data_IF_021746466345
#
_entry.id   IF_021746466345
#
_cell.length_a   1.000
_cell.length_b   1.000
_cell.length_c   1.000
_cell.angle_alpha   90.00
_cell.angle_beta   90.00
_cell.angle_gamma   90.00
#
_symmetry.space_group_name_H-M   'P 1'
#
loop_
_entity.id
_entity.type
_entity.pdbx_description
1 polymer ?
#
# COMPACT_ATOMS: atom_id res chain seq x y z
N UNK A 1 61.01 20.17 -69.67
CA UNK A 1 60.69 21.25 -68.52
C UNK A 1 59.74 22.39 -67.90
N UNK A 2 58.96 22.36 -67.62
CA UNK A 2 59.22 21.29 -65.71
C UNK A 2 57.47 22.24 -65.28
N UNK A 3 57.10 20.98 -65.19
CA UNK A 3 55.68 21.30 -64.31
C UNK A 3 54.47 22.57 -64.14
N UNK A 4 53.65 22.39 -64.64
CA UNK A 4 52.04 23.53 -64.07
C UNK A 4 51.92 23.50 -62.61
N UNK A 5 51.73 25.00 -62.34
CA UNK A 5 50.96 25.02 -60.85
C UNK A 5 49.79 24.36 -60.69
N UNK A 6 49.40 23.76 -59.32
CA UNK A 6 48.32 23.07 -58.99
C UNK A 6 47.76 24.47 -57.70
N UNK A 7 46.54 25.57 -58.50
CA UNK A 7 45.19 25.73 -57.97
C UNK A 7 44.87 25.45 -57.25
N UNK A 8 45.06 26.08 -55.59
CA UNK A 8 44.15 25.63 -54.35
C UNK A 8 42.86 26.26 -54.24
N UNK A 9 41.88 25.51 -54.75
CA UNK A 9 40.33 25.98 -54.05
C UNK A 9 40.56 26.41 -52.80
N UNK A 10 39.78 27.29 -52.44
CA UNK A 10 40.12 28.06 -51.35
C UNK A 10 38.17 27.62 -50.87
N UNK A 11 37.82 26.51 -50.14
CA UNK A 11 36.87 26.46 -49.83
C UNK A 11 36.04 26.76 -48.21
N UNK A 12 35.23 27.57 -48.24
CA UNK A 12 34.47 28.33 -47.11
C UNK A 12 33.54 27.49 -46.51
N UNK A 13 34.16 27.03 -45.29
CA UNK A 13 33.57 26.76 -44.39
C UNK A 13 32.97 27.40 -43.40
N UNK A 14 31.40 27.20 -42.90
CA UNK A 14 30.83 28.60 -42.33
C UNK A 14 30.99 27.77 -40.94
N UNK A 15 32.10 28.54 -39.91
CA UNK A 15 32.16 28.43 -38.59
C UNK A 15 30.59 28.61 -37.58
N UNK A 16 30.28 27.52 -37.49
CA UNK A 16 29.01 27.04 -36.69
C UNK A 16 29.07 27.46 -35.36
N UNK A 17 28.58 28.94 -35.43
CA UNK A 17 28.40 29.69 -33.59
C UNK A 17 27.82 29.00 -33.10
N UNK A 18 28.64 28.09 -32.19
CA UNK A 18 27.69 27.39 -31.08
C UNK A 18 27.84 28.13 -30.17
N UNK A 19 26.36 28.56 -29.41
CA UNK A 19 26.12 29.77 -28.52
C UNK A 19 26.46 29.40 -27.47
N UNK A 20 27.03 29.97 -26.65
CA UNK A 20 27.12 30.24 -24.97
C UNK A 20 25.80 29.88 -24.30
N UNK A 21 24.86 29.76 -24.61
CA UNK A 21 23.76 29.46 -24.11
C UNK A 21 23.85 28.32 -23.98
N UNK A 22 23.63 27.23 -25.34
CA UNK A 22 23.62 25.59 -25.53
C UNK A 22 24.84 24.86 -24.88
N UNK A 23 26.20 25.71 -24.91
CA UNK A 23 26.93 25.24 -23.46
C UNK A 23 26.44 25.55 -22.09
N UNK A 24 26.06 26.20 -21.39
CA UNK A 24 25.41 27.03 -20.31
C UNK A 24 24.10 25.74 -20.35
N UNK A 25 23.04 25.25 -20.87
CA UNK A 25 22.15 24.44 -20.76
C UNK A 25 22.41 22.95 -20.72
N UNK A 26 23.06 22.73 -21.32
CA UNK A 26 23.90 21.56 -21.57
C UNK A 26 25.29 21.14 -20.04
N UNK A 27 25.66 22.27 -19.52
CA UNK A 27 26.49 21.97 -18.50
C UNK A 27 25.55 21.64 -17.19
N UNK A 28 24.16 23.24 -16.78
CA UNK A 28 22.80 23.31 -16.16
C UNK A 28 22.31 21.73 -16.05
N UNK A 29 22.24 21.13 -17.53
CA UNK A 29 21.34 19.87 -17.06
C UNK A 29 22.21 18.67 -16.79
N UNK A 30 23.52 18.65 -16.86
CA UNK A 30 24.66 17.42 -16.58
C UNK A 30 24.79 17.55 -15.07
N UNK A 31 24.61 18.90 -14.75
CA UNK A 31 24.55 19.24 -13.09
C UNK A 31 23.63 18.69 -12.37
N UNK A 32 22.42 18.34 -13.24
CA UNK A 32 21.29 18.74 -12.22
C UNK A 32 20.74 16.52 -12.46
N UNK A 33 21.53 16.43 -13.62
CA UNK A 33 21.37 14.79 -13.58
C UNK A 33 22.44 14.10 -12.68
N UNK A 34 23.94 14.97 -12.46
CA UNK A 34 24.69 14.41 -11.11
C UNK A 34 24.37 14.16 -9.54
N UNK A 35 23.28 15.74 -9.56
CA UNK A 35 22.76 16.21 -8.59
C UNK A 35 21.97 15.56 -7.89
N UNK A 36 21.11 14.42 -8.97
CA UNK A 36 20.02 13.73 -9.11
C UNK A 36 20.70 12.60 -8.53
N UNK A 37 21.65 12.40 -9.18
CA UNK A 37 22.20 10.69 -8.86
C UNK A 37 22.71 10.85 -7.68
N UNK A 38 23.48 11.78 -7.39
CA UNK A 38 24.05 12.07 -5.84
C UNK A 38 22.85 11.98 -4.90
N UNK A 39 21.64 12.80 -4.58
CA UNK A 39 20.32 12.81 -4.46
C UNK A 39 19.55 11.52 -4.06
N UNK A 40 19.67 10.48 -4.81
CA UNK A 40 19.43 9.52 -4.81
C UNK A 40 20.64 8.26 -4.02
N UNK A 41 21.40 8.63 -4.46
CA UNK A 41 22.62 7.80 -3.34
C UNK A 41 22.54 8.27 -2.05
N UNK A 42 22.01 9.46 -2.31
CA UNK A 42 22.02 10.03 -0.65
C UNK A 42 20.98 9.49 0.12
N UNK A 43 20.40 9.05 -0.84
CA UNK A 43 18.99 8.74 -0.06
C UNK A 43 19.01 7.27 0.39
N UNK A 44 19.70 6.68 -0.61
CA UNK A 44 20.53 5.25 -0.33
C UNK A 44 21.19 5.14 0.74
N UNK A 45 22.01 6.24 1.13
CA UNK A 45 23.02 5.91 2.09
C UNK A 45 22.23 6.00 3.45
N UNK A 46 20.69 7.20 3.77
CA UNK A 46 20.44 7.11 4.81
C UNK A 46 19.41 6.31 5.25
N UNK A 47 19.48 5.29 3.92
CA UNK A 47 18.59 3.90 4.01
C UNK A 47 19.62 3.20 5.14
N UNK A 48 20.79 2.69 4.53
CA UNK A 48 21.98 2.36 5.19
C UNK A 48 21.79 2.35 6.82
N UNK A 49 21.43 2.83 7.86
CA UNK A 49 21.74 3.19 8.95
C UNK A 49 20.04 2.24 9.95
N UNK A 50 19.03 2.64 9.13
CA UNK A 50 17.64 1.74 9.51
C UNK A 50 17.75 0.44 9.56
N UNK A 51 18.81 -0.20 9.22
CA UNK A 51 18.92 -1.94 8.81
C UNK A 51 19.41 -1.83 10.30
N UNK A 52 20.18 -1.20 11.18
CA UNK A 52 21.33 -1.15 12.06
C UNK A 52 20.71 -1.78 13.69
N UNK A 53 19.42 -1.76 13.96
CA UNK A 53 18.25 -1.10 14.76
C UNK A 53 17.48 -2.14 15.30
N UNK A 54 18.11 -3.77 15.73
CA UNK A 54 17.29 -4.74 15.92
C UNK A 54 17.71 -4.64 17.84
N UNK A 55 16.37 -4.15 18.19
CA UNK A 55 16.52 -4.19 19.63
C UNK A 55 15.94 -6.10 20.29
N UNK A 56 16.71 -6.38 20.87
CA UNK A 56 16.61 -7.77 20.81
C UNK A 56 15.57 -8.41 21.76
N UNK A 57 14.13 -8.59 21.63
CA UNK A 57 13.17 -8.90 22.49
C UNK A 57 13.72 -9.86 23.28
N UNK A 58 13.05 -10.21 24.21
CA UNK A 58 13.05 -11.59 25.04
C UNK A 58 12.57 -12.20 24.61
N UNK A 59 13.83 -13.68 24.54
CA UNK A 59 13.81 -14.58 23.36
C UNK A 59 12.09 -15.59 24.08
N UNK A 60 12.04 -15.69 25.13
CA UNK A 60 10.17 -16.17 25.39
C UNK A 60 9.24 -15.70 24.89
N UNK A 61 9.43 -14.65 24.91
CA UNK A 61 8.18 -13.64 24.13
C UNK A 61 7.90 -14.17 23.04
N UNK A 62 9.59 -14.16 22.24
CA UNK A 62 8.96 -14.06 20.80
C UNK A 62 8.69 -15.44 20.26
N UNK A 63 9.27 -16.65 21.23
CA UNK A 63 8.62 -17.90 21.29
C UNK A 63 7.22 -18.19 21.40
N UNK A 64 6.41 -17.21 22.00
CA UNK A 64 5.11 -17.39 22.73
C UNK A 64 4.13 -16.94 21.31
N UNK A 65 4.91 -15.85 20.66
CA UNK A 65 4.30 -15.07 19.77
C UNK A 65 4.13 -15.94 18.72
N UNK A 66 5.48 -16.66 18.04
CA UNK A 66 5.52 -17.94 17.04
C UNK A 66 4.55 -18.99 17.48
N UNK A 67 4.48 -19.35 18.69
CA UNK A 67 3.18 -20.69 18.98
C UNK A 67 2.07 -20.20 19.15
N UNK A 68 1.38 -19.22 19.24
CA UNK A 68 0.51 -18.15 19.12
C UNK A 68 -0.31 -18.19 17.64
N UNK A 69 0.82 -17.89 16.20
CA UNK A 69 0.61 -18.16 15.48
C UNK A 69 0.87 -19.28 14.53
N UNK A 70 1.24 -20.39 15.51
CA UNK A 70 1.42 -21.81 14.56
C UNK A 70 0.64 -22.62 15.09
N UNK A 71 -0.46 -22.58 16.10
CA UNK A 71 -1.02 -23.69 17.48
C UNK A 71 -1.90 -23.55 17.83
N UNK A 72 -2.40 -22.55 18.43
CA UNK A 72 -3.75 -22.19 19.43
C UNK A 72 -4.42 -21.18 18.96
N UNK A 73 -4.68 -20.68 17.54
CA UNK A 73 -5.70 -19.90 17.43
C UNK A 73 -6.73 -20.83 16.30
N UNK A 74 -7.95 -21.32 16.97
CA UNK A 74 -9.26 -21.30 16.21
C UNK A 74 -10.13 -20.22 15.74
N UNK A 75 -10.71 -21.05 14.69
CA UNK A 75 -11.52 -19.80 14.24
C UNK A 75 -13.25 -20.54 14.13
N UNK A 76 -14.22 -20.02 14.03
CA UNK A 76 -15.55 -19.99 13.55
C UNK A 76 -16.08 -18.94 12.99
N UNK A 77 -17.04 -18.82 11.74
CA UNK A 77 -17.76 -17.71 10.89
C UNK A 77 -19.42 -18.56 11.52
N UNK A 78 -19.91 -17.18 11.74
CA UNK A 78 -21.54 -17.24 11.71
C UNK A 78 -21.87 -16.10 11.43
N UNK A 79 -23.40 -16.37 11.59
CA UNK A 79 -24.28 -14.94 11.14
C UNK A 79 -23.82 -13.61 12.07
N UNK A 80 -24.43 -12.50 11.64
CA UNK A 80 -23.92 -11.45 12.36
C UNK A 80 -25.35 -11.21 13.59
N UNK A 81 -25.91 -11.99 13.74
CA UNK A 81 -26.86 -12.37 14.53
C UNK A 81 -26.63 -12.89 15.70
N UNK A 82 -25.34 -14.01 15.45
CA UNK A 82 -24.96 -14.50 16.99
C UNK A 82 -24.46 -13.99 17.72
N UNK A 83 -24.65 -13.61 18.84
CA UNK A 83 -23.97 -12.92 20.09
C UNK A 83 -22.58 -13.81 20.86
N UNK A 84 -21.87 -13.23 21.41
CA UNK A 84 -20.84 -13.74 22.18
C UNK A 84 -21.61 -14.67 23.50
N UNK A 85 -22.82 -14.09 23.91
CA UNK A 85 -22.96 -15.44 25.36
C UNK A 85 -24.05 -16.53 24.35
N UNK A 86 -24.68 -16.16 23.64
CA UNK A 86 -25.14 -17.38 22.58
C UNK A 86 -24.28 -18.65 21.97
N UNK A 87 -23.19 -18.26 21.17
CA UNK A 87 -21.92 -18.88 20.94
C UNK A 87 -21.57 -19.64 21.84
N UNK A 88 -21.18 -19.34 23.06
CA UNK A 88 -20.84 -19.82 24.67
C UNK A 88 -21.39 -20.78 25.22
N UNK A 89 -22.91 -20.00 25.22
CA UNK A 89 -23.82 -21.25 25.68
C UNK A 89 -24.47 -22.09 25.10
N UNK A 90 -24.25 -22.67 23.42
CA UNK A 90 -24.22 -23.30 22.83
C UNK A 90 -23.09 -24.00 22.78
N UNK A 91 -23.13 -25.62 23.08
CA UNK A 91 -22.31 -26.37 23.10
C UNK A 91 -21.81 -26.97 21.52
N UNK A 92 -22.65 -27.06 20.83
CA UNK A 92 -22.44 -27.25 19.28
C UNK A 92 -21.77 -26.08 18.72
N UNK A 93 -22.33 -25.30 18.88
CA UNK A 93 -21.46 -23.71 18.32
C UNK A 93 -20.13 -23.81 18.82
N UNK A 94 -20.08 -23.90 19.99
CA UNK A 94 -18.73 -23.63 20.52
C UNK A 94 -17.93 -25.27 20.06
N UNK A 95 -18.18 -26.39 19.81
CA UNK A 95 -17.36 -27.65 19.80
C UNK A 95 -17.33 -27.19 18.31
N UNK A 96 -17.84 -26.07 17.05
CA UNK A 96 -17.44 -25.84 15.74
C UNK A 96 -16.41 -25.32 15.22
N UNK A 97 -15.39 -24.67 15.80
CA UNK A 97 -14.27 -24.43 16.22
C UNK A 97 -13.29 -24.73 15.39
N UNK A 98 -12.69 -24.32 14.37
CA UNK A 98 -11.82 -25.48 13.47
C UNK A 98 -10.12 -24.51 13.83
N UNK A 99 -8.93 -25.25 13.68
CA UNK A 99 -8.07 -24.75 13.90
C UNK A 99 -7.62 -23.75 12.48
N UNK A 100 -6.53 -22.71 12.52
CA UNK A 100 -6.24 -21.95 11.49
C UNK A 100 -4.71 -22.68 11.48
N UNK A 101 -4.98 -23.11 10.10
CA UNK A 101 -3.44 -23.57 9.49
C UNK A 101 -2.76 -21.95 9.66
N UNK A 102 -1.49 -21.85 9.66
CA UNK A 102 -1.00 -20.71 9.54
C UNK A 102 -0.44 -20.26 8.15
N UNK A 103 -1.06 -20.87 6.85
CA UNK A 103 -1.05 -20.32 6.01
C UNK A 103 -1.95 -19.98 4.89
N UNK A 104 -3.04 -19.30 5.80
CA UNK A 104 -4.76 -18.79 5.87
C UNK A 104 -4.74 -17.33 6.39
N UNK A 105 -3.33 -16.52 6.23
CA UNK A 105 -3.57 -15.51 6.59
C UNK A 105 -4.82 -14.52 6.12
N UNK A 106 -5.24 -15.10 5.35
CA UNK A 106 -6.93 -14.06 5.30
C UNK A 106 -7.76 -15.05 4.80
N UNK A 107 -9.58 -14.27 5.65
CA UNK A 107 -10.55 -14.88 5.13
C UNK A 107 -11.37 -13.93 4.45
N UNK A 108 -12.25 -13.93 3.73
CA UNK A 108 -13.45 -13.72 2.58
C UNK A 108 -14.81 -14.06 3.34
N UNK A 109 -15.90 -13.08 3.65
CA UNK A 109 -16.88 -12.94 4.41
C UNK A 109 -17.74 -12.37 3.91
N UNK A 110 -19.49 -12.00 3.65
CA UNK A 110 -20.22 -11.48 3.53
C UNK A 110 -20.80 -10.90 4.37
N UNK A 111 -21.60 -9.70 4.16
CA UNK A 111 -21.98 -8.56 5.76
C UNK A 111 -22.85 -9.56 6.64
N UNK A 112 -23.27 -9.96 6.29
CA UNK A 112 -24.23 -10.74 7.02
C UNK A 112 -23.51 -11.81 8.08
N UNK A 113 -21.95 -12.01 8.21
CA UNK A 113 -21.29 -12.67 8.91
C UNK A 113 -20.18 -12.07 10.10
N UNK A 114 -19.68 -12.87 10.38
CA UNK A 114 -18.87 -12.64 11.76
C UNK A 114 -18.08 -13.34 11.80
N UNK A 115 -17.03 -13.26 11.79
CA UNK A 115 -15.58 -13.80 12.39
C UNK A 115 -15.61 -13.62 13.70
N UNK A 116 -15.10 -14.89 14.31
CA UNK A 116 -14.50 -15.60 15.70
C UNK A 116 -13.26 -16.07 15.93
N UNK A 117 -12.30 -15.40 16.40
CA UNK A 117 -11.20 -16.20 17.03
C UNK A 117 -10.75 -16.31 18.24
N UNK A 118 -11.13 -17.97 18.39
CA UNK A 118 -10.91 -18.26 19.99
C UNK A 118 -9.35 -18.48 20.38
N UNK A 119 -8.59 -18.02 21.21
CA UNK A 119 -7.40 -17.93 21.72
C UNK A 119 -7.48 -18.75 22.93
N UNK A 120 -6.10 -19.74 23.43
CA UNK A 120 -5.69 -20.13 24.74
C UNK A 120 -5.02 -19.71 24.84
N UNK A 121 -4.37 -19.16 25.54
CA UNK A 121 -3.16 -18.42 26.72
C UNK A 121 -3.19 -18.61 27.62
N UNK A 122 -1.70 -19.02 28.37
CA UNK A 122 -1.42 -19.75 29.16
C UNK A 122 0.04 -18.40 29.76
N UNK A 123 -0.23 -18.19 30.62
CA UNK A 123 0.89 -17.51 31.59
C UNK A 123 2.23 -18.54 31.35
N UNK A 124 3.31 -18.27 30.89
CA UNK A 124 4.83 -19.55 31.32
C UNK A 124 5.72 -18.84 32.35
N UNK A 125 5.16 -17.60 32.87
CA UNK A 125 5.99 -17.54 33.46
C UNK A 125 5.67 -17.42 35.16
N UNK A 126 6.49 -17.87 36.09
CA UNK A 126 6.48 -17.64 37.70
C UNK A 126 5.94 -16.28 38.38
N UNK A 127 5.63 -15.30 37.45
CA UNK A 127 5.34 -14.23 37.84
C UNK A 127 4.00 -13.27 37.13
N UNK A 128 3.40 -12.59 37.97
CA UNK A 128 2.31 -11.95 36.86
C UNK A 128 2.80 -11.36 36.04
N UNK A 129 2.37 -11.35 34.47
CA UNK A 129 2.23 -11.12 33.62
C UNK A 129 1.70 -10.22 32.70
N UNK A 130 1.39 -8.97 32.62
CA UNK A 130 0.85 -8.43 31.67
C UNK A 130 1.24 -8.14 30.27
N UNK A 131 0.25 -8.59 29.13
CA UNK A 131 0.40 -8.33 28.08
C UNK A 131 -0.40 -8.05 26.80
N UNK A 132 0.00 -7.82 25.79
CA UNK A 132 -1.24 -6.84 24.75
C UNK A 132 -1.84 -7.93 24.10
N UNK A 133 -3.10 -8.36 23.63
CA UNK A 133 -4.22 -9.24 22.93
C UNK A 133 -3.97 -8.48 22.03
N UNK A 134 -3.38 -8.32 20.41
CA UNK A 134 -3.46 -7.46 19.48
C UNK A 134 -3.61 -8.22 17.79
N UNK A 135 -4.25 -7.33 17.23
CA UNK A 135 -4.81 -7.52 16.06
C UNK A 135 -4.17 -6.32 14.48
N UNK A 136 -3.65 -6.97 14.15
CA UNK A 136 -2.44 -6.56 13.37
C UNK A 136 -3.67 -6.29 12.21
N UNK A 137 -4.62 -5.97 11.73
CA UNK A 137 -5.23 -6.20 10.67
C UNK A 137 -6.45 -4.77 10.53
N UNK A 138 -5.51 -3.73 10.40
CA UNK A 138 -6.41 -2.49 9.90
C UNK A 138 -7.70 -2.36 9.35
N UNK A 139 -8.01 -3.00 8.00
CA UNK A 139 -9.41 -2.99 7.43
C UNK A 139 -10.42 -3.14 8.33
N UNK A 140 -10.71 -4.02 9.84
CA UNK A 140 -11.36 -4.78 10.39
C UNK A 140 -13.05 -3.34 10.51
N UNK A 141 -13.60 -3.18 10.51
CA UNK A 141 -14.73 -2.15 10.75
C UNK A 141 -14.86 -2.10 12.38
N UNK A 142 -15.50 -3.26 13.08
CA UNK A 142 -16.07 -3.71 14.14
C UNK A 142 -14.95 -4.81 14.55
N UNK A 143 -14.80 -4.70 16.48
CA UNK A 143 -14.00 -5.27 16.86
C UNK A 143 -14.13 -5.32 18.43
N UNK A 144 -14.96 -6.72 18.76
CA UNK A 144 -15.03 -6.79 20.39
C UNK A 144 -14.13 -8.14 21.20
N UNK A 145 -13.58 -7.51 22.12
CA UNK A 145 -12.76 -8.51 22.93
C UNK A 145 -13.28 -9.13 24.68
N UNK A 146 -13.64 -10.24 23.83
CA UNK A 146 -14.36 -10.91 25.59
C UNK A 146 -13.23 -11.90 26.04
N UNK A 147 -13.25 -11.79 27.52
CA UNK A 147 -12.90 -13.10 28.34
C UNK A 147 -13.70 -13.97 28.38
N UNK A 148 -13.84 -15.26 28.14
CA UNK A 148 -14.44 -16.40 28.70
C UNK A 148 -14.26 -16.43 30.23
N UNK A 149 -15.24 -17.06 31.12
CA UNK A 149 -14.98 -17.06 32.55
C UNK A 149 -14.89 -18.75 32.24
N UNK A 150 -14.26 -19.09 33.62
CA UNK A 150 -14.17 -20.43 33.61
C UNK A 150 -14.56 -21.52 33.94
N UNK A 151 -15.75 -20.95 34.90
CA UNK A 151 -16.87 -21.62 35.66
C UNK A 151 -18.28 -21.76 35.32
N UNK A 152 -18.46 -20.50 34.53
CA UNK A 152 -19.70 -20.42 33.59
C UNK A 152 -19.13 -20.41 31.95
N UNK A 153 -20.34 -20.88 31.78
CA UNK A 153 -20.64 -20.34 30.17
C UNK A 153 -21.16 -19.37 29.76
N UNK A 154 -20.09 -18.22 29.69
CA UNK A 154 -20.58 -16.70 30.09
C UNK A 154 -18.89 -16.39 29.38
N UNK A 155 -19.08 -15.13 28.95
CA UNK A 155 -18.27 -13.98 28.33
C UNK A 155 -18.20 -12.56 29.08
N UNK A 156 -16.88 -11.81 29.31
CA UNK A 156 -17.11 -10.59 29.64
C UNK A 156 -16.11 -9.83 28.63
N UNK A 157 -16.79 -8.89 28.09
CA UNK A 157 -16.74 -7.64 27.40
C UNK A 157 -15.59 -7.03 28.39
N UNK A 158 -13.91 -7.01 27.43
CA UNK A 158 -12.59 -6.30 27.70
C UNK A 158 -12.97 -5.11 27.04
N UNK A 159 -13.25 -4.74 26.24
CA UNK A 159 -13.09 -3.59 24.93
C UNK A 159 -13.90 -3.71 23.78
N UNK A 160 -13.95 -2.88 23.07
CA UNK A 160 -14.25 -2.28 21.70
C UNK A 160 -13.40 -1.13 21.18
N UNK A 161 -13.23 -1.96 19.48
CA UNK A 161 -12.55 -1.34 18.69
C UNK A 161 -12.70 -1.08 17.19
N UNK A 162 -12.19 -0.71 16.23
CA UNK A 162 -12.31 -1.06 14.83
C UNK A 162 -11.95 0.26 13.81
N UNK A 163 -12.15 0.40 12.61
CA UNK A 163 -11.93 1.34 11.64
C UNK A 163 -13.01 2.21 11.40
N UNK A 164 -14.66 1.54 12.00
CA UNK A 164 -15.34 2.90 12.17
C UNK A 164 -16.12 3.19 13.25
N UNK A 165 -14.79 2.91 14.31
CA UNK A 165 -15.08 4.05 15.99
C UNK A 165 -13.70 4.84 15.99
N UNK A 166 -14.42 5.80 16.81
CA UNK A 166 -13.54 7.02 16.78
C UNK A 166 -12.35 6.86 17.06
N UNK A 167 -10.88 7.09 16.96
CA UNK A 167 -9.36 6.24 17.49
C UNK A 167 -9.48 6.79 18.87
N UNK A 168 -10.19 7.77 19.64
CA UNK A 168 -10.24 7.11 21.00
C UNK A 168 -10.75 6.29 21.79
N UNK A 169 -11.59 5.73 21.22
CA UNK A 169 -12.17 4.25 21.96
C UNK A 169 -11.43 3.06 22.04
N UNK A 170 -9.67 3.19 20.77
CA UNK A 170 -9.14 2.35 20.80
C UNK A 170 -7.69 2.44 22.76
N UNK A 171 -7.87 0.89 23.15
CA UNK A 171 -7.48 1.25 24.57
C UNK A 171 -5.77 1.56 24.60
N UNK A 172 -5.22 1.46 23.22
CA UNK A 172 -3.89 2.21 23.15
C UNK A 172 -3.63 3.34 21.74
N UNK A 173 -2.68 4.32 21.70
CA UNK A 173 -2.65 4.56 20.62
C UNK A 173 -1.89 3.46 19.59
N UNK A 174 -2.57 2.63 19.45
CA UNK A 174 -1.66 1.50 17.89
C UNK A 174 -2.51 1.76 16.80
N UNK A 175 -1.92 1.30 15.48
CA UNK A 175 -2.25 1.48 14.39
C UNK A 175 -3.34 0.32 14.20
N UNK A 176 -2.68 -0.68 14.41
CA UNK A 176 -3.68 -1.99 15.04
C UNK A 176 -4.99 -1.94 15.98
N UNK A 177 -5.23 -2.87 16.44
CA UNK A 177 -6.34 -3.16 17.59
C UNK A 177 -5.50 -3.81 18.54
N UNK A 178 -5.06 -3.25 19.59
CA UNK A 178 -5.07 -3.88 20.98
C UNK A 178 -5.78 -3.84 22.40
N UNK A 179 -6.00 -4.95 23.01
CA UNK A 179 -6.97 -5.10 24.22
C UNK A 179 -5.69 -5.48 25.45
N UNK A 180 -5.73 -5.09 26.48
CA UNK A 180 -4.48 -5.34 27.90
C UNK A 180 -5.34 -6.50 28.17
N UNK A 181 -4.41 -7.02 28.82
CA UNK A 181 -5.10 -8.19 29.34
C UNK A 181 -3.44 -8.61 30.75
N UNK A 182 -4.45 -9.30 31.16
CA UNK A 182 -3.80 -9.80 32.94
C UNK A 182 -3.91 -10.88 33.29
N UNK A 183 -2.56 -11.66 33.67
CA UNK A 183 -2.26 -13.18 33.68
C UNK A 183 -1.63 -13.15 35.44
N UNK A 184 -1.95 -13.83 36.90
CA UNK A 184 -1.55 -14.59 37.64
C UNK A 184 -0.43 -15.31 37.27
N UNK A 185 0.95 -15.93 37.94
CA UNK A 185 1.26 -17.06 37.29
C UNK A 185 1.16 -18.18 37.38
N UNK A 186 1.05 -18.85 36.27
CA UNK A 186 1.11 -20.21 35.89
C UNK A 186 -0.51 -19.46 35.20
N UNK A 187 -1.03 -18.80 35.08
CA UNK A 187 -3.07 -18.45 35.39
C UNK A 187 -3.01 -19.02 33.42
N UNK A 188 -4.23 -19.25 33.03
CA UNK A 188 -4.53 -20.10 31.92
C UNK A 188 -6.33 -18.88 31.60
N UNK A 189 -5.90 -18.11 30.40
CA UNK A 189 -7.56 -17.64 30.30
C UNK A 189 -7.74 -17.73 28.83
N UNK A 190 -8.83 -17.75 28.58
CA UNK A 190 -9.90 -18.14 27.03
C UNK A 190 -10.15 -16.88 26.76
N UNK A 191 -10.01 -15.87 25.80
CA UNK A 191 -9.79 -15.00 24.81
C UNK A 191 -11.04 -14.98 23.20
N UNK A 192 -11.62 -14.11 23.03
CA UNK A 192 -12.68 -14.34 21.99
C UNK A 192 -12.70 -13.33 21.25
N UNK A 193 -12.32 -13.25 20.23
CA UNK A 193 -12.35 -11.99 19.29
C UNK A 193 -13.71 -11.73 18.19
N UNK A 194 -14.70 -11.31 18.46
CA UNK A 194 -15.45 -11.11 17.70
C UNK A 194 -15.04 -10.14 16.35
N UNK A 195 -14.77 -10.47 15.59
CA UNK A 195 -14.32 -9.30 14.11
C UNK A 195 -15.53 -9.15 13.39
N UNK A 196 -16.48 -8.40 12.96
CA UNK A 196 -17.57 -8.04 11.82
C UNK A 196 -17.15 -6.81 11.13
N UNK A 197 -17.68 -6.90 10.06
CA UNK A 197 -17.44 -5.85 9.02
C UNK A 197 -16.18 -5.79 8.07
N UNK A 198 -15.81 -6.58 7.81
CA UNK A 198 -14.90 -6.46 6.88
C UNK A 198 -14.60 -7.56 5.71
N UNK A 199 -14.97 -7.13 4.18
CA UNK A 199 -15.32 -8.08 3.18
C UNK A 199 -13.65 -9.02 2.85
N UNK A 200 -13.00 -8.91 3.67
CA UNK A 200 -11.40 -9.49 3.86
C UNK A 200 -11.48 -8.92 5.10
N UNK A 201 -10.63 -10.50 5.98
CA UNK A 201 -10.42 -10.16 7.65
C UNK A 201 -9.37 -10.93 7.14
N UNK A 202 -8.24 -10.23 8.20
CA UNK A 202 -6.57 -11.07 8.63
C UNK A 202 -7.13 -11.90 9.83
N UNK A 203 -6.30 -13.12 9.69
CA UNK A 203 -6.57 -14.57 10.80
C UNK A 203 -5.51 -14.25 11.94
N UNK A 204 -4.08 -13.49 11.60
CA UNK A 204 -3.37 -13.25 12.79
C UNK A 204 -3.62 -12.76 13.88
N UNK A 205 -3.39 -13.37 15.13
CA UNK A 205 -3.42 -11.99 16.37
C UNK A 205 -1.88 -12.27 17.18
N UNK A 206 -1.25 -11.81 17.36
CA UNK A 206 -0.26 -11.36 18.03
C UNK A 206 -0.59 -11.12 19.84
N UNK A 207 0.68 -11.82 20.65
CA UNK A 207 0.51 -11.30 22.09
C UNK A 207 2.06 -11.44 22.72
N UNK A 208 2.08 -9.70 23.21
CA UNK A 208 3.23 -9.63 24.05
C UNK A 208 3.49 -9.14 24.93
N UNK A 209 4.38 -8.19 25.54
CA UNK A 209 4.45 -6.70 25.99
C UNK A 209 4.74 -6.27 25.39
N UNK A 210 3.63 -4.57 26.05
CA UNK A 210 3.77 -3.33 25.06
C UNK A 210 5.26 -2.76 24.68
N UNK A 211 6.08 -2.79 25.19
CA UNK A 211 7.52 -2.45 24.43
C UNK A 211 7.69 -3.27 23.25
N UNK A 212 7.47 -4.40 23.18
CA UNK A 212 7.85 -5.36 21.90
C UNK A 212 6.82 -4.81 20.98
N UNK A 213 5.73 -4.61 21.13
CA UNK A 213 4.59 -4.60 20.01
C UNK A 213 4.68 -2.64 19.46
N UNK A 214 5.44 -2.32 20.27
CA UNK A 214 5.70 -0.92 19.66
C UNK A 214 6.96 -0.44 18.93
N UNK A 215 7.82 -1.53 19.09
CA UNK A 215 9.01 -1.69 18.37
C UNK A 215 9.17 -2.08 17.25
N UNK A 216 8.07 -3.19 17.54
CA UNK A 216 7.45 -3.83 15.71
C UNK A 216 6.67 -2.57 14.91
N UNK A 217 6.07 -1.91 15.99
CA UNK A 217 5.10 -1.14 15.08
C UNK A 217 6.10 0.36 14.69
N UNK A 218 6.87 0.46 15.19
CA UNK A 218 7.84 1.54 15.00
C UNK A 218 9.04 1.36 13.88
N UNK A 219 9.55 -0.17 14.20
CA UNK A 219 10.14 -0.77 12.80
C UNK A 219 9.55 -0.62 11.62
N UNK A 220 7.99 -0.97 11.07
CA UNK A 220 7.19 -1.08 10.30
C UNK A 220 6.39 0.35 9.92
N UNK A 221 6.58 1.41 10.83
CA UNK A 221 6.48 2.62 10.63
C UNK A 221 7.33 3.81 9.89
N UNK A 222 8.23 3.09 10.01
CA UNK A 222 9.93 4.07 9.59
C UNK A 222 9.51 3.29 7.94
N UNK A 223 9.65 1.98 7.98
CA UNK A 223 9.84 1.39 6.15
C UNK A 223 8.36 2.32 5.52
N UNK A 224 7.18 2.31 5.74
CA UNK A 224 6.14 2.97 5.54
C UNK A 224 6.58 4.69 5.31
N UNK A 225 6.75 5.09 6.09
CA UNK A 225 7.08 6.64 6.35
C UNK A 225 8.35 6.73 5.22
N UNK A 226 9.12 6.45 5.42
CA UNK A 226 10.28 6.39 4.21
C UNK A 226 9.63 5.97 2.75
N UNK A 227 8.59 4.89 2.02
CA UNK A 227 8.03 4.92 1.22
C UNK A 227 7.15 6.05 0.70
N UNK A 228 6.29 6.77 1.70
CA UNK A 228 5.29 7.66 1.59
C UNK A 228 5.71 9.36 1.16
N UNK A 229 7.47 9.04 2.03
CA UNK A 229 8.27 10.26 1.26
C UNK A 229 9.00 10.14 0.02
N UNK A 230 9.35 8.96 -0.41
CA UNK A 230 9.84 8.30 -1.14
C UNK A 230 8.49 9.06 -2.36
N UNK A 231 7.61 8.81 -2.29
CA UNK A 231 6.22 9.07 -3.50
C UNK A 231 5.89 10.47 -3.15
N UNK A 232 6.23 11.30 -2.05
CA UNK A 232 5.71 12.72 -1.98
C UNK A 232 6.94 13.16 -3.20
N UNK A 233 8.39 12.69 -2.52
CA UNK A 233 9.39 13.53 -3.35
C UNK A 233 9.63 12.94 -4.82
N UNK A 234 8.59 11.75 -5.60
CA UNK A 234 8.35 11.75 -6.50
C UNK A 234 7.31 12.51 -7.53
N UNK A 235 5.91 12.86 -6.32
CA UNK A 235 5.33 14.25 -7.07
C UNK A 235 5.86 15.56 -7.08
N UNK A 236 6.93 15.64 -6.06
CA UNK A 236 7.46 17.18 -6.51
C UNK A 236 8.79 17.38 -7.85
N UNK A 237 8.90 16.13 -7.77
CA UNK A 237 10.03 16.39 -8.89
C UNK A 237 8.99 15.93 -10.05
N UNK A 238 8.20 15.21 -10.38
CA UNK A 238 7.24 15.01 -11.26
C UNK A 238 6.27 16.46 -11.84
N UNK A 239 6.29 17.34 -10.69
CA UNK A 239 5.63 18.86 -10.99
C UNK A 239 6.80 19.53 -11.25
N UNK A 240 7.99 19.53 -11.14
CA UNK A 240 9.02 20.32 -11.49
C UNK A 240 9.42 19.70 -12.98
N UNK A 241 9.51 18.59 -13.22
CA UNK A 241 9.49 18.35 -14.77
C UNK A 241 7.87 18.72 -15.64
N UNK A 242 7.01 18.60 -15.06
CA UNK A 242 5.68 19.62 -15.81
C UNK A 242 6.28 20.92 -16.45
N UNK A 243 6.96 21.71 -14.92
CA UNK A 243 7.14 23.39 -15.30
C UNK A 243 8.23 23.07 -16.63
N UNK A 244 9.15 22.27 -16.52
CA UNK A 244 10.45 22.26 -17.14
C UNK A 244 10.07 22.03 -18.94
N UNK A 245 9.37 21.11 -18.77
CA UNK A 245 9.17 20.68 -19.75
C UNK A 245 7.40 21.42 -20.79
N UNK A 246 7.07 21.65 -19.63
CA UNK A 246 5.67 22.37 -20.78
C UNK A 246 4.39 20.81 -20.83
N UNK A 247 4.74 19.92 -20.25
CA UNK A 247 3.70 18.87 -20.98
C UNK A 247 3.00 18.27 -19.67
N UNK A 248 1.45 18.54 -20.06
CA UNK A 248 0.44 18.47 -18.61
C UNK A 248 0.19 16.89 -18.30
N UNK A 249 1.08 15.99 -19.12
CA UNK A 249 1.32 14.34 -18.94
C UNK A 249 1.53 14.17 -17.33
N UNK A 250 2.60 14.89 -17.12
CA UNK A 250 3.69 14.99 -15.84
C UNK A 250 2.78 15.83 -14.60
N UNK A 251 1.74 16.44 -15.41
CA UNK A 251 0.82 17.03 -13.99
C UNK A 251 0.16 15.66 -13.79
N UNK A 252 -0.65 15.28 -14.45
CA UNK A 252 -1.51 13.54 -14.49
C UNK A 252 -0.52 12.33 -13.72
N UNK A 253 0.56 12.63 -13.75
CA UNK A 253 1.69 11.67 -13.02
C UNK A 253 1.83 11.62 -11.41
N UNK A 254 2.36 13.38 -11.67
CA UNK A 254 1.99 13.77 -10.05
C UNK A 254 0.49 14.01 -9.31
N UNK A 255 -0.81 13.41 -9.60
CA UNK A 255 -1.38 13.63 -9.08
C UNK A 255 -2.17 12.41 -8.86
N UNK A 256 -1.37 11.31 -10.02
CA UNK A 256 -1.09 9.82 -9.38
C UNK A 256 -0.47 9.29 -8.33
N UNK A 257 0.69 9.95 -8.78
CA UNK A 257 1.33 9.66 -7.00
C UNK A 257 1.06 10.39 -5.70
N UNK A 258 0.38 11.37 -6.06
CA UNK A 258 0.08 12.15 -4.82
C UNK A 258 -1.59 11.07 -4.19
N UNK A 259 -2.50 10.66 -5.11
CA UNK A 259 -3.29 10.02 -4.50
C UNK A 259 -2.85 8.42 -4.03
N UNK A 260 -1.76 8.24 -4.71
CA UNK A 260 -1.12 6.59 -3.92
C UNK A 260 -0.93 6.60 -3.12
N UNK A 261 -0.29 7.94 -2.63
CA UNK A 261 0.34 8.23 -0.90
C UNK A 261 -0.64 8.35 -0.20
N UNK A 262 -2.03 8.83 -0.64
CA UNK A 262 -3.03 8.88 -0.11
C UNK A 262 -3.69 6.93 0.31
N UNK A 263 -3.55 6.69 -0.65
CA UNK A 263 -4.19 5.08 -0.64
C UNK A 263 -3.42 4.48 0.28
N UNK A 264 -2.05 4.59 0.10
CA UNK A 264 -0.65 4.17 1.11
C UNK A 264 -1.24 4.54 2.82
N UNK A 265 -1.32 6.04 3.04
CA UNK A 265 -1.59 6.65 4.17
C UNK A 265 -3.04 5.84 4.93
N UNK A 266 -4.26 5.58 4.05
CA UNK A 266 -5.02 5.07 4.28
C UNK A 266 -4.64 3.57 4.69
N UNK A 267 -4.16 2.53 3.65
CA UNK A 267 -4.54 1.19 4.21
C UNK A 267 -3.10 1.04 5.39
N UNK A 268 -2.27 2.16 5.81
CA UNK A 268 -1.61 1.58 6.94
C UNK A 268 -1.82 2.30 8.03
N UNK A 269 -3.06 2.93 7.64
CA UNK A 269 -3.71 3.68 8.86
C UNK A 269 -2.91 4.89 9.48
N UNK A 270 -2.02 5.39 8.92
CA UNK A 270 -0.92 6.52 9.17
C UNK A 270 -2.32 7.78 9.03
N UNK A 271 -2.97 7.90 8.08
CA UNK A 271 -4.09 9.14 7.76
C UNK A 271 -5.17 9.04 8.27
N UNK A 272 -5.31 7.56 9.59
CA UNK A 272 -6.41 7.63 10.17
C UNK A 272 -5.85 8.23 11.89
N UNK A 273 -4.73 7.87 12.21
CA UNK A 273 -3.90 8.41 13.12
C UNK A 273 -3.46 9.59 13.34
N UNK A 274 -3.41 10.18 12.07
CA UNK A 274 -2.60 11.58 11.79
C UNK A 274 -3.57 12.75 11.06
N UNK A 275 -4.57 12.37 10.49
CA UNK A 275 -5.32 13.42 9.54
C UNK A 275 -6.91 13.66 10.07
N UNK A 276 -8.01 12.42 9.87
CA UNK A 276 -9.08 12.14 10.78
C UNK A 276 -9.26 11.46 11.73
N UNK A 277 -8.86 11.03 13.33
CA UNK A 277 -9.07 10.40 14.25
C UNK A 277 -10.34 10.60 14.62
N UNK A 278 -10.71 11.58 14.81
CA UNK A 278 -12.16 11.95 14.98
C UNK A 278 -13.44 11.60 13.69
N UNK A 279 -12.89 11.63 12.68
CA UNK A 279 -13.86 11.04 11.86
C UNK A 279 -14.10 9.49 10.94
N UNK A 280 -13.85 8.53 11.65
CA UNK A 280 -13.78 7.18 10.99
C UNK A 280 -14.95 6.86 9.62
N UNK A 281 -15.46 7.42 9.49
CA UNK A 281 -16.04 7.14 8.59
C UNK A 281 -15.49 7.34 7.30
N UNK A 282 -14.55 8.76 7.50
CA UNK A 282 -14.06 8.70 5.98
C UNK A 282 -12.86 7.71 5.63
N UNK A 283 -12.74 7.04 6.56
CA UNK A 283 -11.48 5.89 6.08
C UNK A 283 -11.88 5.03 5.33
N UNK A 284 -12.89 4.08 5.23
CA UNK A 284 -13.89 3.35 3.76
C UNK A 284 -14.46 3.54 2.65
N UNK A 285 -14.05 5.43 2.96
CA UNK A 285 -14.31 6.20 1.70
C UNK A 285 -13.02 6.75 0.88
N UNK A 286 -12.17 7.67 1.70
CA UNK A 286 -11.01 7.53 1.08
C UNK A 286 -10.41 6.89 0.58
N UNK A 287 -10.17 6.23 0.97
CA UNK A 287 -9.77 4.71 -0.15
C UNK A 287 -10.24 4.59 -1.39
N UNK A 288 -11.52 4.52 -1.83
CA UNK A 288 -12.19 4.05 -3.17
C UNK A 288 -12.06 5.51 -3.56
N UNK A 289 -12.14 6.44 -2.87
CA UNK A 289 -11.89 8.08 -3.47
C UNK A 289 -10.21 8.18 -4.47
N UNK A 290 -9.51 7.54 -3.50
CA UNK A 290 -8.07 7.91 -3.74
C UNK A 290 -7.48 6.89 -4.61
N UNK A 291 -8.22 5.55 -4.95
CA UNK A 291 -8.10 4.75 -6.12
C UNK A 291 -8.69 5.07 -7.45
N UNK A 292 -10.14 5.33 -7.32
CA UNK A 292 -10.56 5.80 -8.22
C UNK A 292 -9.82 7.01 -8.69
N UNK A 293 -9.54 8.40 -8.23
CA UNK A 293 -8.73 8.90 -8.80
C UNK A 293 -7.02 8.67 -8.98
N UNK A 294 -6.95 7.91 -8.29
CA UNK A 294 -5.58 6.99 -9.36
C UNK A 294 -5.57 6.69 -10.39
N UNK A 295 -7.13 5.67 -10.86
CA UNK A 295 -7.17 5.47 -12.19
C UNK A 295 -7.45 6.61 -13.08
N UNK A 296 -8.10 7.40 -12.77
CA UNK A 296 -8.50 8.60 -13.49
C UNK A 296 -7.08 9.25 -13.91
N UNK A 297 -6.11 9.51 -12.96
CA UNK A 297 -4.88 10.31 -13.03
C UNK A 297 -3.92 9.52 -14.09
N UNK A 298 -3.69 8.21 -13.93
CA UNK A 298 -3.41 7.03 -14.83
C UNK A 298 -4.03 7.30 -16.65
N UNK A 299 -4.98 7.40 -16.12
CA UNK A 299 -5.89 7.15 -17.82
C UNK A 299 -5.73 8.58 -18.43
N UNK A 300 -5.43 9.54 -17.67
CA UNK A 300 -5.29 10.91 -18.06
C UNK A 300 -4.06 11.13 -18.60
N UNK A 301 -2.67 10.33 -17.39
CA UNK A 301 -1.61 9.80 -18.38
C UNK A 301 -1.80 9.36 -19.95
N UNK A 302 -2.12 8.45 -19.86
CA UNK A 302 -1.83 7.36 -21.01
C UNK A 302 -3.02 8.49 -22.37
N UNK A 303 -3.67 9.10 -21.83
CA UNK A 303 -5.06 9.84 -22.63
C UNK A 303 -3.81 10.90 -23.46
N UNK A 304 -2.85 11.95 -22.81
CA UNK A 304 -1.75 12.99 -23.11
C UNK A 304 -1.02 12.47 -23.88
N UNK A 305 -0.21 11.03 -23.60
CA UNK A 305 0.90 10.44 -24.11
C UNK A 305 0.47 9.61 -25.45
N UNK A 306 -0.55 9.02 -25.54
CA UNK A 306 -0.68 7.97 -26.29
C UNK A 306 -1.97 8.50 -27.36
N UNK A 307 -3.10 9.08 -27.43
CA UNK A 307 -3.74 9.07 -27.82
C UNK A 307 -3.62 10.66 -29.18
N UNK A 308 -2.43 11.04 -29.05
CA UNK A 308 -1.72 11.61 -30.55
C UNK A 308 -0.70 10.81 -31.40
N UNK A 309 -0.68 9.51 -31.08
CA UNK A 309 -0.20 8.90 -31.72
C UNK A 309 -1.27 7.19 -32.62
N UNK A 310 -2.46 7.59 -31.75
CA UNK A 310 -3.26 6.58 -32.14
C UNK A 310 -4.51 6.75 -32.45
N UNK A 311 -5.38 5.87 -33.42
CA UNK A 311 -6.19 5.89 -33.93
C UNK A 311 -7.41 5.66 -32.88
N UNK A 312 -9.03 5.78 -33.89
CA UNK A 312 -10.27 5.63 -32.90
C UNK A 312 -10.35 4.27 -31.93
N UNK A 313 -10.00 3.55 -31.86
CA UNK A 313 -9.43 2.25 -31.21
C UNK A 313 -9.45 2.92 -29.99
N UNK A 314 -8.41 3.37 -29.89
CA UNK A 314 -7.41 4.25 -28.07
C UNK A 314 -8.27 4.71 -27.82
N UNK A 315 -9.31 5.54 -28.38
CA UNK A 315 -10.17 6.77 -27.88
C UNK A 315 -11.16 5.88 -27.09
N UNK A 316 -11.67 4.76 -27.95
CA UNK A 316 -12.58 4.01 -26.80
C UNK A 316 -11.85 3.21 -25.49
N UNK A 317 -11.26 2.53 -25.80
CA UNK A 317 -10.30 1.71 -24.62
C UNK A 317 -10.22 2.97 -23.71
N UNK A 318 -9.28 4.41 -23.95
CA UNK A 318 -9.58 4.94 -22.95
C UNK A 318 -10.71 5.94 -22.29
N UNK A 319 -12.02 5.91 -23.15
CA UNK A 319 -13.49 6.28 -22.39
C UNK A 319 -13.51 5.36 -21.30
N UNK A 320 -13.44 4.08 -22.03
CA UNK A 320 -14.10 2.60 -21.10
C UNK A 320 -12.83 2.89 -19.57
N UNK A 321 -11.62 3.10 -19.92
CA UNK A 321 -10.92 3.03 -18.80
C UNK A 321 -11.26 3.93 -17.78
N UNK A 322 -11.89 5.61 -18.49
CA UNK A 322 -12.67 6.36 -17.44
C UNK A 322 -13.56 6.21 -16.53
N UNK A 323 -14.96 5.72 -17.60
CA UNK A 323 -15.59 4.99 -17.03
C UNK A 323 -15.57 4.15 -16.08
N UNK A 324 -14.80 3.60 -16.64
CA UNK A 324 -14.33 2.44 -15.17
C UNK A 324 -13.74 2.94 -13.88
N UNK A 325 -13.13 4.20 -14.42
CA UNK A 325 -12.35 5.15 -13.23
C UNK A 325 -13.31 5.98 -12.40
N UNK A 326 -14.10 6.02 -13.24
CA UNK A 326 -15.26 7.45 -12.76
C UNK A 326 -16.49 6.29 -11.55
N UNK A 327 -16.61 5.12 -12.17
CA UNK A 327 -17.73 4.26 -11.85
C UNK A 327 -17.19 3.98 -9.94
N UNK A 328 -15.85 3.92 -10.27
CA UNK A 328 -15.08 3.23 -8.61
C UNK A 328 -15.13 4.89 -7.96
N UNK A 329 -14.60 5.83 -8.72
CA UNK A 329 -14.44 7.07 -7.62
C UNK A 329 -15.74 7.25 -6.89
N UNK A 330 -16.95 7.22 -7.90
CA UNK A 330 -18.51 7.78 -7.05
C UNK A 330 -19.53 6.26 -5.99
N UNK A 331 -18.06 5.03 -5.92
CA UNK A 331 -18.54 3.34 -5.64
C UNK A 331 -19.04 4.05 -4.27
N UNK A 332 -18.90 5.49 -2.93
CA UNK A 332 -19.36 5.46 -1.77
C UNK A 332 -20.61 5.68 -2.13
N UNK A 333 -21.35 6.10 -2.79
CA UNK A 333 -22.40 6.54 -3.04
C UNK A 333 -23.55 5.88 -3.34
N UNK A 334 -23.21 4.16 -4.10
CA UNK A 334 -23.82 3.53 -4.06
C UNK A 334 -23.86 1.76 -3.56
N UNK A 335 -22.11 1.60 -3.48
CA UNK A 335 -21.91 0.25 -3.37
C UNK A 335 -21.64 0.09 -2.30
N UNK A 336 -22.16 -0.69 -1.00
CA UNK A 336 -21.88 -1.24 0.18
C UNK A 336 -21.28 -2.69 0.12
N UNK A 337 -20.56 -2.47 1.20
CA UNK A 337 -19.77 -3.82 1.68
C UNK A 337 -19.43 -5.18 0.50
N UNK A 338 -19.54 -6.00 0.17
CA UNK A 338 -19.16 -6.99 -1.00
C UNK A 338 -19.03 -6.78 -2.38
N UNK A 339 -20.21 -5.42 -2.68
CA UNK A 339 -20.05 -5.13 -3.83
C UNK A 339 -19.30 -4.09 -4.00
N UNK A 340 -19.13 -3.25 -3.19
CA UNK A 340 -17.74 -2.23 -3.40
C UNK A 340 -16.76 -2.72 -3.05
N UNK A 341 -16.45 -4.34 -2.82
CA UNK A 341 -15.38 -4.66 -2.89
C UNK A 341 -14.86 -5.65 -4.16
N UNK A 342 -16.03 -5.94 -4.70
CA UNK A 342 -16.15 -6.49 -6.53
C UNK A 342 -15.54 -5.57 -6.90
N UNK A 343 -16.40 -4.28 -7.00
CA UNK A 343 -16.14 -3.22 -7.85
C UNK A 343 -14.84 -2.76 -8.07
N UNK A 344 -13.82 -2.95 -6.49
CA UNK A 344 -12.64 -1.98 -6.33
C UNK A 344 -11.66 -3.10 -7.20
N UNK A 345 -11.51 -4.26 -6.77
CA UNK A 345 -11.09 -5.33 -7.68
C UNK A 345 -11.08 -5.68 -9.16
N UNK A 346 -12.29 -5.16 -9.52
CA UNK A 346 -12.89 -5.46 -11.41
C UNK A 346 -12.35 -4.03 -11.85
N UNK A 347 -12.72 -2.84 -11.01
CA UNK A 347 -12.18 -2.02 -11.91
C UNK A 347 -10.69 -1.54 -12.14
N UNK A 348 -9.85 -1.42 -10.93
CA UNK A 348 -8.66 -1.70 -11.04
C UNK A 348 -8.07 -2.45 -11.79
N UNK A 349 -8.15 -3.87 -11.78
CA UNK A 349 -8.07 -5.10 -12.83
C UNK A 349 -8.19 -4.47 -14.62
N UNK A 350 -9.35 -4.27 -14.67
CA UNK A 350 -9.99 -3.34 -15.95
C UNK A 350 -9.72 -2.31 -16.49
N UNK A 351 -9.03 -1.24 -15.56
CA UNK A 351 -9.03 -0.04 -16.07
C UNK A 351 -7.26 -0.48 -16.36
N UNK A 352 -5.83 -1.08 -15.13
CA UNK A 352 -4.86 -1.45 -15.76
C UNK A 352 -4.57 -1.91 -16.95
N UNK A 353 -5.71 -2.99 -17.06
CA UNK A 353 -5.74 -3.92 -17.77
C UNK A 353 -5.57 -3.45 -19.74
N UNK A 354 -6.89 -2.11 -19.63
CA UNK A 354 -6.93 -1.13 -21.13
C UNK A 354 -5.81 -0.15 -21.15
N UNK A 355 -5.50 0.00 -20.11
CA UNK A 355 -4.10 1.21 -19.98
C UNK A 355 -2.75 0.47 -20.69
N UNK A 356 -2.70 -0.94 -20.43
CA UNK A 356 -1.47 -1.64 -20.73
C UNK A 356 -1.82 -2.46 -22.49
N UNK A 357 -2.66 -2.55 -22.42
CA UNK A 357 -2.95 -2.79 -23.88
C UNK A 357 -2.97 -1.57 -24.69
N UNK A 358 -3.28 -0.33 -24.33
CA UNK A 358 -3.16 0.68 -25.13
C UNK A 358 -1.95 0.85 -25.01
N UNK A 359 -0.89 1.19 -24.13
CA UNK A 359 0.06 1.52 -24.41
C UNK A 359 1.20 0.53 -25.26
N UNK A 360 0.84 -1.05 -25.17
CA UNK A 360 1.87 -2.07 -25.76
C UNK A 360 1.31 -1.75 -27.46
N UNK A 361 -0.18 -1.56 -27.71
CA UNK A 361 -0.25 -1.48 -28.91
C UNK A 361 0.16 -0.24 -29.74
N UNK A 362 -0.07 0.63 -29.11
CA UNK A 362 0.95 1.76 -29.50
C UNK A 362 2.08 1.83 -29.39
N UNK A 363 3.09 1.42 -28.69
CA UNK A 363 4.69 1.26 -28.67
C UNK A 363 4.85 0.19 -29.72
N UNK A 364 4.33 -0.89 -29.83
CA UNK A 364 4.92 -1.75 -31.26
C UNK A 364 4.07 -0.88 -32.58
N UNK A 365 3.41 -0.49 -32.41
CA UNK A 365 3.14 0.34 -33.78
C UNK A 365 4.26 1.62 -34.30
N UNK A 366 4.57 1.99 -32.87
CA UNK A 366 5.66 3.12 -33.36
C UNK A 366 7.29 2.99 -32.60
N UNK A 367 7.73 1.65 -33.19
CA UNK A 367 8.88 1.30 -33.08
C UNK A 367 9.75 1.26 -31.50
N UNK A 368 8.58 1.54 -30.63
CA UNK A 368 9.05 1.95 -29.29
C UNK A 368 9.91 3.28 -29.06
N UNK A 369 9.99 3.90 -30.32
CA UNK A 369 10.76 5.35 -30.57
C UNK A 369 9.85 6.61 -29.65
N UNK A 370 10.38 6.82 -27.94
CA UNK A 370 10.38 7.84 -27.19
C UNK A 370 8.76 7.52 -26.49
N UNK A 371 8.17 8.62 -26.22
CA UNK A 371 6.74 8.91 -25.48
C UNK A 371 6.20 7.11 -24.93
N UNK A 372 5.74 6.53 -25.68
CA UNK A 372 4.75 5.72 -25.88
C UNK A 372 6.01 3.95 -24.97
N UNK A 373 7.15 4.36 -24.94
CA UNK A 373 7.81 3.53 -24.80
C UNK A 373 8.00 3.46 -22.88
N UNK A 374 8.12 4.90 -23.03
CA UNK A 374 7.86 5.79 -21.08
C UNK A 374 6.50 5.48 -20.48
N UNK A 375 5.02 6.02 -21.75
CA UNK A 375 4.02 5.63 -21.42
C UNK A 375 4.04 4.06 -20.82
N UNK A 376 4.41 2.83 -21.43
CA UNK A 376 4.23 1.35 -21.22
C UNK A 376 5.31 0.98 -20.56
N UNK A 377 6.14 1.55 -20.06
CA UNK A 377 7.17 1.68 -18.70
C UNK A 377 6.64 1.73 -17.36
N UNK A 378 6.46 3.56 -17.04
CA UNK A 378 5.17 3.55 -16.52
C UNK A 378 3.65 2.77 -16.05
N UNK A 379 2.91 2.48 -17.20
CA UNK A 379 2.30 1.44 -16.70
C UNK A 379 2.58 0.30 -16.27
N UNK A 380 3.62 -0.66 -16.30
CA UNK A 380 3.87 -1.86 -15.99
C UNK A 380 4.72 -1.63 -14.35
N UNK A 381 4.83 -0.60 -14.58
CA UNK A 381 5.76 0.00 -12.91
C UNK A 381 4.41 0.20 -11.99
N UNK A 382 3.49 0.56 -12.63
CA UNK A 382 2.00 0.75 -11.57
C UNK A 382 1.42 -0.65 -11.50
N UNK A 383 1.37 -1.34 -12.48
CA UNK A 383 1.00 -2.85 -12.28
C UNK A 383 1.76 -3.36 -10.88
N UNK A 384 3.31 -3.42 -11.14
CA UNK A 384 4.20 -3.74 -10.19
C UNK A 384 3.92 -3.13 -8.59
N UNK A 385 3.94 -1.83 -8.48
CA UNK A 385 3.09 -1.64 -7.19
C UNK A 385 2.29 -1.95 -6.96
N UNK A 386 1.29 -2.39 -7.23
CA UNK A 386 0.05 -2.75 -6.86
C UNK A 386 -0.20 -4.01 -6.70
N UNK A 387 0.56 -4.80 -7.53
CA UNK A 387 1.06 -6.02 -7.25
C UNK A 387 1.47 -6.38 -5.81
N UNK A 388 2.50 -5.79 -5.61
CA UNK A 388 3.74 -5.77 -3.95
C UNK A 388 2.57 -5.35 -3.06
N UNK A 389 1.53 -3.97 -3.49
CA UNK A 389 0.74 -3.88 -1.84
C UNK A 389 -0.06 -5.01 -1.96
N UNK A 390 -0.80 -5.51 -2.92
CA UNK A 390 -1.91 -6.78 -2.82
C UNK A 390 -0.89 -7.91 -1.96
N UNK A 391 0.45 -8.23 -2.33
CA UNK A 391 1.15 -9.01 -1.56
C UNK A 391 1.00 -8.85 0.05
N UNK A 392 1.22 -7.17 0.23
CA UNK A 392 1.55 -6.55 1.67
C UNK A 392 -0.08 -7.01 2.22
N UNK A 393 -1.01 -6.79 1.85
CA UNK A 393 -2.68 -7.13 2.18
C UNK A 393 -2.72 -8.58 2.55
N UNK A 394 -1.92 -9.15 1.67
CA UNK A 394 -2.36 -10.89 2.02
C UNK A 394 -1.26 -11.52 2.98
N UNK A 395 -0.78 -10.75 3.77
CA UNK A 395 -0.07 -10.95 4.82
C UNK A 395 1.62 -11.28 4.54
N UNK A 396 2.39 -10.72 3.23
CA UNK A 396 3.82 -11.10 3.29
C UNK A 396 4.39 -9.88 3.39
N UNK A 397 5.28 -10.06 4.53
CA UNK A 397 5.90 -8.64 4.75
C UNK A 397 7.13 -8.89 4.06
N UNK A 398 8.13 -9.95 3.67
CA UNK A 398 9.44 -9.86 4.01
C UNK A 398 10.14 -9.37 3.16
N UNK A 399 9.73 -8.78 1.97
CA UNK A 399 10.36 -7.99 0.58
C UNK A 399 9.75 -6.72 0.54
N UNK A 400 9.33 -6.30 1.46
CA UNK A 400 8.32 -5.07 0.32
C UNK A 400 8.90 -3.38 0.55
N UNK A 401 9.29 -3.19 1.87
CA UNK A 401 10.23 -1.71 1.87
C UNK A 401 11.25 -1.81 0.74
N UNK A 402 12.14 -2.42 0.57
CA UNK A 402 12.86 -2.40 -0.62
C UNK A 402 12.86 -2.83 -1.80
N UNK A 403 11.72 -3.12 -1.78
CA UNK A 403 10.92 -3.92 -3.33
C UNK A 403 10.42 -2.63 -3.97
N UNK A 404 9.30 -1.85 -2.98
CA UNK A 404 8.53 -0.67 -3.16
C UNK A 404 9.68 0.33 -3.78
N UNK A 405 10.69 0.96 -2.78
CA UNK A 405 11.67 1.79 -3.12
C UNK A 405 12.19 1.72 -4.34
N UNK A 406 12.90 0.66 -4.96
CA UNK A 406 13.35 0.16 -5.75
C UNK A 406 12.13 0.49 -7.11
N UNK A 407 10.99 0.00 -6.91
CA UNK A 407 9.72 -0.06 -8.06
C UNK A 407 9.56 1.60 -8.27
N UNK A 408 9.77 2.40 -7.26
CA UNK A 408 9.86 4.14 -7.47
C UNK A 408 11.17 4.75 -7.67
N UNK A 409 12.12 4.37 -7.39
CA UNK A 409 13.81 4.70 -8.42
C UNK A 409 13.15 4.01 -10.15
N UNK A 410 12.76 2.60 -9.95
CA UNK A 410 12.64 2.44 -11.38
C UNK A 410 11.61 3.48 -12.12
N UNK A 411 10.25 3.76 -11.39
CA UNK A 411 9.46 4.90 -12.18
C UNK A 411 10.41 5.99 -12.24
N UNK A 412 10.94 6.78 -11.42
CA UNK A 412 11.57 7.65 -11.63
C UNK A 412 12.68 7.67 -13.07
N UNK A 413 13.21 6.53 -12.88
CA UNK A 413 14.24 6.46 -14.11
C UNK A 413 13.52 5.99 -15.57
N UNK A 414 12.19 5.50 -15.54
CA UNK A 414 11.39 5.34 -16.59
C UNK A 414 10.59 6.81 -17.17
N UNK A 415 10.82 7.39 -16.38
CA UNK A 415 10.51 9.01 -16.98
C UNK A 415 11.24 9.64 -18.07
N UNK A 416 10.38 10.33 -19.27
CA UNK A 416 10.94 10.46 -20.64
C UNK A 416 12.15 11.24 -20.09
N UNK A 417 13.11 10.93 -20.63
CA UNK A 417 14.09 12.13 -20.69
C UNK A 417 14.06 13.10 -22.04
N UNK A 418 14.56 14.40 -21.12
CA UNK A 418 14.59 15.61 -22.35
C UNK A 418 15.22 14.82 -23.54
N UNK A 419 14.20 15.24 -24.93
CA UNK A 419 15.21 14.98 -25.97
C UNK A 419 16.17 16.28 -26.61
N UNK A 420 16.75 16.41 -26.61
CA UNK A 420 18.30 17.06 -27.38
C UNK A 420 17.09 17.79 -28.64
N UNK A 421 17.21 19.24 -28.61
CA UNK A 421 17.26 19.55 -30.19
C UNK A 421 18.17 20.11 -30.59
#
# INVERSE_FOLDING_TARGET
>A
MTIPLFYYHASIYPLKRVSHQAICTSKLENLNLLSLRAVWLYLALLCLPCLAQEQPAPQAEQLLQQALLLGNLQYQITPASTTAEQLVRDPAQFHSFRPLSGRQATLRLSEEQVLWLLIKVSNPYPESWQAMLYYPFLPADRISFYQLQPDIPSVKLLGKSGSLLPYSERALPLRGYSQPIQFKANEQHSYLLQIQDAALLGTQVKLGTLPILMAEEQQQLVGEALLTGALLLLVVFTLAMARAHRNPAYISLALFYLCFALVLSVLNGLGFSLLWPTYPELNPVLLYISVGLCLLALTHYCRLTLLRQSGSWARLLNVLATASALLLLFSPLYADGELKLKLLFSCVSLTLSLCIIQALLVSLTTNLAGAPRYALLSTLATLCLLLVQARHLAGFTDWLNPGLLLLVAITALALPQPRPN
#
